data_IF_197364884628
#
_entry.id   IF_197364884628
#
_cell.length_a   1.000
_cell.length_b   1.000
_cell.length_c   1.000
_cell.angle_alpha   90.00
_cell.angle_beta   90.00
_cell.angle_gamma   90.00
#
_symmetry.space_group_name_H-M   'P 1'
#
loop_
_entity.id
_entity.type
_entity.pdbx_description
1 polymer ?
#
# COMPACT_ATOMS: atom_id res chain seq x y z
N UNK A 1 6.97 4.51 5.63
CA UNK A 1 5.78 4.18 5.54
C UNK A 1 6.05 2.48 6.12
N UNK A 2 4.75 1.76 7.16
CA UNK A 2 5.05 0.25 7.95
C UNK A 2 3.73 0.24 6.60
N UNK A 3 3.72 -1.67 6.59
CA UNK A 3 2.49 -2.08 6.40
C UNK A 3 1.23 -1.92 7.18
N UNK A 4 1.44 -1.37 8.46
CA UNK A 4 0.46 -0.81 8.79
C UNK A 4 -0.18 0.03 8.60
N UNK A 5 0.15 1.16 8.31
CA UNK A 5 -0.44 2.72 7.87
C UNK A 5 -0.95 2.42 6.14
N UNK A 6 -0.07 1.76 5.37
CA UNK A 6 -0.88 1.38 3.73
C UNK A 6 -1.69 0.27 4.32
N UNK A 7 -2.25 -0.61 5.24
CA UNK A 7 -3.42 -1.07 5.13
C UNK A 7 -4.35 -0.04 5.52
N UNK A 8 -4.24 0.67 6.84
CA UNK A 8 -5.57 1.65 7.30
C UNK A 8 -6.11 2.44 5.79
N UNK A 9 -4.92 3.03 5.43
CA UNK A 9 -4.74 3.81 3.93
C UNK A 9 -5.98 3.53 2.57
N UNK A 10 -5.59 1.59 2.90
CA UNK A 10 -6.37 1.66 1.29
C UNK A 10 -7.54 0.66 2.19
N UNK A 11 -8.15 0.49 2.77
CA UNK A 11 -9.02 0.30 3.84
C UNK A 11 -10.16 1.41 3.51
N UNK A 12 -9.41 2.47 4.09
CA UNK A 12 -10.16 3.53 4.04
C UNK A 12 -10.68 4.47 2.44
N UNK A 13 -9.37 3.87 1.45
CA UNK A 13 -9.62 4.30 -0.04
C UNK A 13 -10.65 2.97 -0.50
N UNK A 14 -10.77 1.83 -0.19
CA UNK A 14 -11.93 0.94 -0.73
C UNK A 14 -12.92 1.19 -0.47
N UNK A 15 -13.01 1.62 0.95
CA UNK A 15 -14.89 1.88 1.78
C UNK A 15 -15.30 3.03 0.73
N UNK A 16 -14.10 4.18 0.27
CA UNK A 16 -14.92 5.61 -0.46
C UNK A 16 -14.90 5.17 -1.48
N UNK A 17 -14.54 4.03 -2.30
CA UNK A 17 -14.82 3.65 -3.45
C UNK A 17 -15.48 2.71 -3.82
N UNK A 18 -16.07 2.33 -2.63
CA UNK A 18 -16.88 1.18 -3.02
C UNK A 18 -18.04 1.10 -2.20
N UNK A 19 -17.88 1.43 -1.14
CA UNK A 19 -19.16 1.78 -0.25
C UNK A 19 -19.27 0.97 0.95
N UNK A 20 -18.08 -0.19 1.28
CA UNK A 20 -17.96 -1.70 2.09
C UNK A 20 -16.82 -1.93 2.32
N UNK A 21 -16.17 -2.27 2.94
CA UNK A 21 -14.99 -2.70 3.40
C UNK A 21 -14.33 -4.10 2.39
N UNK A 22 -12.75 -3.59 2.58
CA UNK A 22 -12.32 -4.75 1.84
C UNK A 22 -12.59 -6.22 2.52
N UNK A 23 -12.48 -6.83 1.32
CA UNK A 23 -12.37 -8.51 2.12
C UNK A 23 -10.45 -8.65 2.37
N UNK A 24 -10.66 -9.78 3.39
CA UNK A 24 -9.38 -10.20 3.88
C UNK A 24 -8.32 -10.37 2.91
N UNK A 25 -8.68 -11.35 1.68
CA UNK A 25 -8.08 -11.16 0.82
C UNK A 25 -7.33 -10.19 -0.48
N UNK A 26 -8.48 -9.19 -0.41
CA UNK A 26 -8.16 -8.06 -1.02
C UNK A 26 -7.45 -7.35 -0.29
N UNK A 27 -7.13 -7.31 1.22
CA UNK A 27 -6.57 -6.50 2.03
C UNK A 27 -4.69 -6.98 1.90
N UNK A 28 -4.84 -8.33 1.71
CA UNK A 28 -3.34 -8.65 2.08
C UNK A 28 -2.99 -8.84 1.06
N UNK A 29 -3.97 -8.82 -0.61
CA UNK A 29 -3.03 -8.73 -1.66
C UNK A 29 -2.54 -7.63 -2.23
N UNK A 30 -3.59 -6.57 -2.00
CA UNK A 30 -3.29 -5.20 -2.15
C UNK A 30 -2.22 -4.56 -1.82
N UNK A 31 -2.09 -4.61 -0.29
CA UNK A 31 -1.17 -4.15 0.80
C UNK A 31 0.17 -4.58 0.48
N UNK A 32 0.05 -5.67 -0.01
CA UNK A 32 1.60 -6.51 -0.22
C UNK A 32 2.49 -5.94 -1.31
N UNK A 33 1.59 -5.80 -2.32
CA UNK A 33 1.53 -5.24 -3.32
C UNK A 33 1.98 -3.84 -3.52
N UNK A 34 1.38 -2.80 -2.63
CA UNK A 34 1.93 -1.53 -2.48
C UNK A 34 3.32 -1.47 -1.17
N UNK A 35 3.33 -2.39 -0.61
CA UNK A 35 4.79 -2.31 0.01
C UNK A 35 5.98 -2.57 -0.48
N UNK A 36 5.71 -3.36 -1.77
CA UNK A 36 6.60 -3.86 -2.90
C UNK A 36 7.14 -2.61 -3.65
N UNK A 37 6.31 -1.79 -4.05
CA UNK A 37 6.48 -0.85 -4.89
C UNK A 37 6.68 0.14 -3.85
N UNK A 38 6.47 0.23 -2.95
CA UNK A 38 7.28 1.60 -1.95
C UNK A 38 8.45 0.79 -1.72
N UNK A 39 9.32 -0.08 -1.50
CA UNK A 39 10.63 -0.49 -1.72
C UNK A 39 11.34 -0.13 -2.88
N UNK A 40 10.51 -0.31 -3.87
CA UNK A 40 11.25 -0.22 -5.24
C UNK A 40 11.32 1.06 -5.24
N UNK A 41 10.74 2.20 -4.84
CA UNK A 41 11.10 3.33 -5.09
C UNK A 41 11.62 3.77 -4.04
N UNK A 42 12.00 3.53 -2.88
CA UNK A 42 12.74 4.00 -1.86
C UNK A 42 14.13 3.52 -2.63
N UNK A 43 14.28 2.36 -3.19
CA UNK A 43 15.92 1.93 -3.44
C UNK A 43 15.99 2.71 -4.42
N UNK A 44 15.53 3.40 -5.76
CA UNK A 44 15.86 4.35 -6.69
C UNK A 44 15.97 5.29 -6.17
N UNK A 45 15.32 6.04 -5.03
CA UNK A 45 15.74 7.35 -4.14
C UNK A 45 16.98 7.27 -3.90
N UNK A 46 18.03 6.31 -3.30
CA UNK A 46 18.75 5.88 -2.34
C UNK A 46 20.20 5.52 -3.66
N UNK A 47 19.35 5.69 -4.87
CA UNK A 47 20.53 5.54 -5.89
C UNK A 47 20.65 6.80 -6.58
N UNK A 48 19.64 7.46 -6.20
CA UNK A 48 20.03 9.05 -6.88
C UNK A 48 21.01 9.92 -6.59
N UNK A 49 22.20 10.04 -7.49
CA UNK A 49 23.35 11.19 -7.41
C UNK A 49 22.98 12.74 -6.64
N UNK A 50 23.87 12.96 -5.84
CA UNK A 50 23.86 14.06 -5.53
C UNK A 50 24.28 15.08 -6.30
#
# INVERSE_FOLDING_TARGET
MNQTTLEIAFKEWWEASYGRPPGTHAVMTHVAFAAHILELLELMQDERPN
#
